data_IF_263186458288
#
_entry.id   IF_263186458288
#
_cell.length_a   1.000
_cell.length_b   1.000
_cell.length_c   1.000
_cell.angle_alpha   90.00
_cell.angle_beta   90.00
_cell.angle_gamma   90.00
#
_symmetry.space_group_name_H-M   'P 1'
#
loop_
_entity.id
_entity.type
_entity.pdbx_description
1 polymer ?
#
# COMPACT_ATOMS: atom_id res chain seq x y z
N UNK A 1 -7.68 -16.13 26.14
CA UNK A 1 -8.10 -17.17 24.52
C UNK A 1 -7.44 -16.77 23.10
N UNK A 2 -6.51 -17.68 23.10
CA UNK A 2 -5.50 -17.48 22.14
C UNK A 2 -6.49 -17.50 20.69
N UNK A 3 -6.35 -16.92 19.59
CA UNK A 3 -7.16 -16.86 18.51
C UNK A 3 -5.93 -18.10 18.00
N UNK A 4 -6.77 -18.64 17.08
CA UNK A 4 -6.07 -19.82 16.47
C UNK A 4 -6.16 -19.58 15.07
N UNK A 5 -5.45 -18.37 14.90
CA UNK A 5 -5.12 -17.62 13.70
C UNK A 5 -4.45 -18.67 13.14
N UNK A 6 -4.95 -19.70 11.60
CA UNK A 6 -4.26 -21.06 11.27
C UNK A 6 -3.65 -19.74 9.82
N UNK A 7 -1.85 -20.12 9.45
CA UNK A 7 -1.73 -19.04 8.53
C UNK A 7 -2.43 -19.52 7.44
N UNK A 8 -3.64 -18.67 6.79
CA UNK A 8 -3.92 -18.36 5.49
C UNK A 8 -2.64 -18.54 4.22
N UNK A 9 -3.31 -19.64 3.63
CA UNK A 9 -2.25 -19.88 2.24
C UNK A 9 -2.58 -18.69 1.28
N UNK A 10 -1.86 -17.89 1.06
CA UNK A 10 -2.30 -16.68 0.13
C UNK A 10 -1.69 -17.08 -1.39
N UNK A 11 -2.77 -16.54 -2.39
CA UNK A 11 -1.96 -16.96 -3.88
C UNK A 11 -0.70 -16.52 -4.26
N UNK A 12 -0.14 -16.55 -5.11
CA UNK A 12 0.66 -15.81 -5.53
C UNK A 12 0.58 -14.12 -5.98
N UNK A 13 -0.83 -14.10 -6.27
CA UNK A 13 -0.93 -12.72 -6.86
C UNK A 13 -0.60 -12.07 -5.43
N UNK A 14 -1.31 -12.39 -4.50
CA UNK A 14 -1.62 -11.45 -3.10
C UNK A 14 -0.21 -11.17 -2.89
N UNK A 15 0.84 -12.15 -2.99
CA UNK A 15 2.37 -12.60 -2.14
C UNK A 15 2.98 -11.62 -2.84
N UNK A 16 2.23 -11.11 -4.39
CA UNK A 16 3.28 -10.39 -5.55
C UNK A 16 2.91 -8.59 -4.63
N UNK A 17 1.31 -8.36 -4.37
CA UNK A 17 1.43 -7.37 -3.52
C UNK A 17 1.80 -7.16 -2.54
N UNK A 18 1.99 -8.17 -1.52
CA UNK A 18 2.48 -7.98 -0.65
C UNK A 18 3.98 -7.38 -0.24
N UNK A 19 4.64 -7.77 -0.94
CA UNK A 19 5.96 -7.29 -1.53
C UNK A 19 5.86 -6.19 -1.95
N UNK A 20 5.06 -5.37 -2.81
CA UNK A 20 5.36 -3.97 -3.06
C UNK A 20 5.02 -3.36 -2.06
N UNK A 21 3.78 -3.87 -0.96
CA UNK A 21 3.72 -2.58 -0.03
C UNK A 21 4.74 -3.01 1.42
N UNK A 22 5.49 -4.34 1.48
CA UNK A 22 6.05 -4.02 2.82
C UNK A 22 5.48 -5.19 3.89
N UNK A 23 4.61 -5.88 3.72
CA UNK A 23 3.58 -6.38 3.99
C UNK A 23 3.87 -8.19 4.74
N UNK A 24 3.99 -8.77 5.94
CA UNK A 24 4.39 -10.06 6.21
C UNK A 24 3.25 -10.58 5.43
N UNK A 25 3.16 -11.69 4.89
CA UNK A 25 1.75 -12.60 4.48
C UNK A 25 1.38 -12.96 5.99
N UNK A 26 2.59 -13.74 6.78
CA UNK A 26 1.77 -14.02 8.15
C UNK A 26 1.14 -13.29 8.66
N UNK A 27 1.11 -11.63 8.81
CA UNK A 27 0.27 -10.72 9.38
C UNK A 27 -1.15 -10.93 8.49
N UNK A 28 -2.00 -11.87 9.17
CA UNK A 28 -3.55 -12.29 8.90
C UNK A 28 -3.98 -10.14 8.40
N UNK A 29 -3.89 -9.76 9.64
CA UNK A 29 -4.76 -8.35 9.83
C UNK A 29 -4.40 -7.53 8.43
N UNK A 30 -2.77 -7.47 8.37
CA UNK A 30 -2.20 -6.74 7.37
C UNK A 30 -2.64 -7.26 6.11
N UNK A 31 -2.77 -8.74 5.78
CA UNK A 31 -3.02 -8.84 4.69
C UNK A 31 -4.34 -8.71 4.13
N UNK A 32 -5.43 -8.03 4.77
CA UNK A 32 -6.47 -7.57 4.66
C UNK A 32 -6.52 -6.00 3.49
N UNK A 33 -5.65 -5.64 3.71
CA UNK A 33 -5.01 -4.55 3.15
C UNK A 33 -4.75 -4.83 1.67
N UNK A 34 -4.08 -6.02 1.52
CA UNK A 34 -3.17 -6.77 0.15
C UNK A 34 -4.88 -7.42 -0.48
N UNK A 35 -5.64 -7.88 0.34
CA UNK A 35 -7.00 -8.23 -0.44
C UNK A 35 -7.74 -7.45 -1.20
N UNK A 36 -7.79 -6.28 -0.46
CA UNK A 36 -8.11 -4.68 -1.12
C UNK A 36 -7.69 -4.32 -2.59
N UNK A 37 -6.06 -4.13 -1.75
CA UNK A 37 -5.73 -3.67 -3.05
C UNK A 37 -5.61 -4.77 -4.46
N UNK A 38 -6.31 -5.82 -4.08
CA UNK A 38 -6.15 -7.17 -5.68
C UNK A 38 -7.52 -6.53 -5.97
N UNK A 39 -8.24 -6.16 -5.64
CA UNK A 39 -10.13 -5.69 -6.22
C UNK A 39 -9.87 -4.90 -7.65
N UNK A 40 -10.54 -5.44 -8.31
CA UNK A 40 -10.44 -4.68 -9.55
C UNK A 40 -11.50 -3.42 -8.77
N UNK A 41 -11.84 -2.90 -8.35
CA UNK A 41 -12.70 -1.91 -7.68
C UNK A 41 -11.32 -0.77 -7.03
N UNK A 42 -10.82 -1.35 -6.32
CA UNK A 42 -9.48 -0.40 -5.62
C UNK A 42 -8.57 0.16 -6.57
N UNK A 43 -8.62 0.10 -7.87
CA UNK A 43 -7.88 0.68 -9.32
C UNK A 43 -8.60 1.52 -8.84
N UNK A 44 -7.46 3.24 -9.87
CA UNK A 44 -7.97 4.21 -9.98
C UNK A 44 -9.02 4.57 -11.07
N UNK A 45 -9.71 5.63 -11.80
CA UNK A 45 -10.39 5.92 -13.20
C UNK A 45 -9.11 5.78 -13.79
N UNK A 46 -10.07 4.46 -14.98
CA UNK A 46 -9.31 4.46 -16.53
C UNK A 46 -7.56 3.80 -16.40
N UNK A 47 -7.58 2.89 -15.18
CA UNK A 47 -6.59 2.25 -15.15
C UNK A 47 -7.27 0.55 -14.92
N UNK A 48 -6.52 -0.41 -14.82
CA UNK A 48 -6.89 -1.63 -15.13
C UNK A 48 -5.65 -2.39 -15.07
N UNK A 49 -5.94 -3.84 -14.24
CA UNK A 49 -4.89 -4.80 -13.83
C UNK A 49 -4.76 -5.72 -14.10
N UNK A 50 -3.93 -6.73 -14.14
CA UNK A 50 -3.72 -8.35 -14.71
C UNK A 50 -2.36 -8.69 -14.16
N UNK A 51 -2.67 -9.87 -13.41
CA UNK A 51 -1.48 -10.53 -12.92
C UNK A 51 -0.90 -11.33 -13.99
N UNK A 52 0.51 -11.58 -14.16
CA UNK A 52 1.29 -12.64 -15.20
C UNK A 52 1.81 -13.43 -14.31
N UNK A 53 0.88 -14.48 -14.62
CA UNK A 53 1.49 -16.23 -13.36
C UNK A 53 2.96 -16.55 -14.74
N UNK A 54 3.57 -16.28 -15.45
CA UNK A 54 4.62 -16.62 -15.75
C UNK A 54 5.94 -15.85 -15.04
N UNK A 55 5.84 -14.27 -15.08
CA UNK A 55 6.42 -13.41 -14.50
C UNK A 55 6.29 -13.28 -12.88
N UNK A 56 5.06 -13.74 -12.43
CA UNK A 56 4.67 -14.17 -11.16
C UNK A 56 4.18 -12.55 -10.35
N UNK A 57 4.04 -11.27 -11.32
CA UNK A 57 4.18 -9.54 -11.14
C UNK A 57 2.76 -9.22 -11.82
N UNK A 58 1.97 -8.49 -10.71
CA UNK A 58 1.16 -7.29 -11.75
C UNK A 58 1.46 -6.65 -12.49
N UNK A 59 0.43 -6.23 -13.39
CA UNK A 59 0.74 -5.23 -14.67
C UNK A 59 -0.65 -4.05 -14.55
N UNK A 60 -0.19 -3.06 -14.22
CA UNK A 60 -1.20 -2.17 -14.68
C UNK A 60 -1.12 -1.75 -15.74
N UNK A 61 -2.05 -1.07 -16.53
CA UNK A 61 -2.60 -0.37 -18.07
C UNK A 61 -3.65 1.01 -17.68
N UNK A 62 -3.01 1.98 -18.00
CA UNK A 62 -3.64 3.39 -18.17
C UNK A 62 -4.28 3.35 -19.43
N UNK A 63 -5.44 2.81 -19.54
CA UNK A 63 -6.26 2.77 -20.91
C UNK A 63 -6.08 4.44 -21.53
N UNK A 64 -5.99 5.13 -21.00
CA UNK A 64 -6.09 6.59 -22.27
C UNK A 64 -4.55 6.37 -23.10
N UNK A 65 -3.56 5.87 -22.96
CA UNK A 65 -2.62 6.33 -23.48
C UNK A 65 -2.02 4.59 -23.88
N UNK A 66 -2.50 3.44 -23.04
CA UNK A 66 -1.64 2.58 -22.98
C UNK A 66 -0.59 2.39 -22.29
N UNK A 67 -0.16 3.28 -21.21
CA UNK A 67 0.85 3.39 -20.62
C UNK A 67 0.67 2.34 -19.31
N UNK A 68 2.00 1.59 -19.26
CA UNK A 68 2.23 -0.15 -18.35
C UNK A 68 3.29 0.68 -16.84
N UNK A 69 2.32 0.10 -15.69
CA UNK A 69 3.13 -0.21 -15.04
C UNK A 69 3.47 -0.91 -14.12
N UNK A 70 5.03 -0.92 -13.26
CA UNK A 70 4.73 -2.65 -12.85
C UNK A 70 4.20 -2.22 -11.51
N UNK A 71 3.77 -1.11 -10.85
CA UNK A 71 3.65 -0.48 -9.49
C UNK A 71 2.02 0.15 -9.40
N UNK A 72 1.17 -0.75 -8.30
CA UNK A 72 0.02 -0.36 -8.64
C UNK A 72 -0.01 1.59 -8.60
N UNK A 73 -0.75 1.90 -8.94
CA UNK A 73 -1.17 3.36 -9.12
C UNK A 73 -1.32 4.35 -7.91
N UNK A 74 -2.05 3.22 -7.17
CA UNK A 74 -2.29 4.38 -5.33
C UNK A 74 -1.26 3.36 -4.85
N UNK A 75 -0.41 3.43 -4.72
CA UNK A 75 0.81 2.45 -4.18
C UNK A 75 0.89 3.47 -3.05
N UNK A 76 0.44 4.63 -3.31
CA UNK A 76 1.80 5.39 -1.73
C UNK A 76 -0.02 5.54 -0.85
N UNK A 77 -1.09 5.46 -1.27
CA UNK A 77 -1.91 5.36 -0.52
C UNK A 77 -1.96 4.22 0.31
N UNK A 78 -1.27 2.81 0.12
CA UNK A 78 -1.70 1.93 0.49
C UNK A 78 -0.79 1.72 1.40
N UNK A 79 1.04 2.15 1.36
CA UNK A 79 1.93 2.38 2.14
C UNK A 79 1.23 3.42 3.30
N UNK A 80 1.22 4.11 2.91
CA UNK A 80 0.36 5.28 3.89
C UNK A 80 -0.56 4.76 4.99
N UNK A 81 -1.56 3.90 4.27
CA UNK A 81 -2.73 3.12 5.33
C UNK A 81 -1.98 1.95 5.93
N UNK A 82 -1.02 1.42 5.86
CA UNK A 82 -0.14 0.29 6.23
C UNK A 82 1.14 1.32 7.39
N UNK A 83 1.29 2.41 7.29
CA UNK A 83 1.81 2.96 8.29
C UNK A 83 1.68 3.46 8.64
N UNK A 84 -0.10 3.97 8.54
CA UNK A 84 -0.17 4.61 10.07
C UNK A 84 -1.53 3.20 10.62
N UNK A 85 -1.61 2.61 10.23
CA UNK A 85 -2.13 0.66 10.93
C UNK A 85 -1.07 0.32 11.72
N UNK A 86 -0.19 0.48 11.76
CA UNK A 86 1.19 -0.35 12.03
C UNK A 86 1.93 0.94 13.19
N UNK A 87 1.18 2.17 13.66
CA UNK A 87 0.76 2.79 14.72
C UNK A 87 1.81 4.23 14.58
N UNK A 88 2.02 4.73 12.65
CA UNK A 88 2.65 5.48 12.39
C UNK A 88 2.31 7.10 12.92
N UNK A 89 0.94 6.98 13.65
CA UNK A 89 0.39 8.68 14.13
C UNK A 89 1.39 8.43 15.09
N UNK A 90 2.19 7.96 16.06
CA UNK A 90 3.19 8.20 17.21
C UNK A 90 4.28 8.28 16.63
N UNK A 91 4.72 8.04 15.74
CA UNK A 91 6.07 8.06 14.73
C UNK A 91 6.02 9.28 14.41
N UNK A 92 4.95 10.32 14.26
CA UNK A 92 4.71 11.70 13.29
C UNK A 92 4.69 12.23 14.69
N UNK A 93 4.26 11.91 15.77
CA UNK A 93 4.19 12.66 16.79
C UNK A 93 5.05 12.92 17.83
N UNK A 94 6.10 11.91 17.41
CA UNK A 94 7.73 11.91 18.07
C UNK A 94 8.32 12.69 17.43
N UNK A 95 8.51 13.04 16.05
CA UNK A 95 9.32 13.65 14.82
C UNK A 95 8.56 14.68 15.19
N UNK A 96 7.28 15.25 15.39
CA UNK A 96 6.99 16.56 15.49
C UNK A 96 7.62 17.40 16.85
N UNK A 97 8.17 16.42 17.67
CA UNK A 97 8.48 16.67 19.13
C UNK A 97 9.79 16.84 19.53
N UNK A 98 10.72 16.33 18.28
CA UNK A 98 11.88 16.48 17.62
C UNK A 98 12.50 17.19 17.04
N UNK A 99 11.90 17.63 16.47
CA UNK A 99 11.89 18.78 15.38
C UNK A 99 10.94 19.68 15.23
N UNK A 100 10.25 20.28 15.91
CA UNK A 100 9.27 21.15 15.72
C UNK A 100 9.27 22.02 14.98
N UNK A 101 7.98 22.55 13.85
CA UNK A 101 8.38 23.36 12.28
C UNK A 101 8.85 24.48 12.90
N UNK A 102 10.24 24.90 11.61
CA UNK A 102 10.40 26.32 11.88
C UNK A 102 9.72 27.74 11.93
N UNK A 103 9.74 28.40 12.32
CA UNK A 103 9.02 29.58 11.25
C UNK A 103 9.12 29.96 10.18
N UNK A 104 10.05 29.21 9.49
CA UNK A 104 10.44 29.63 7.89
C UNK A 104 9.05 28.59 7.29
N UNK A 105 9.14 27.31 8.12
CA UNK A 105 8.05 26.13 7.36
C UNK A 105 6.88 26.40 7.57
N UNK A 106 6.59 27.36 8.47
CA UNK A 106 5.30 27.48 9.15
C UNK A 106 4.46 29.16 7.83
N UNK A 107 5.49 29.73 7.33
CA UNK A 107 5.10 31.02 6.74
C UNK A 107 5.37 30.74 5.09
N UNK A 108 6.15 29.86 5.00
CA UNK A 108 5.91 29.41 3.15
C UNK A 108 4.72 28.70 2.63
N UNK A 109 3.67 28.12 3.28
CA UNK A 109 2.35 27.98 2.91
C UNK A 109 1.54 28.38 2.12
N UNK A 110 1.95 29.90 1.50
CA UNK A 110 1.16 30.50 1.03
C UNK A 110 1.59 31.00 -0.67
N UNK A 111 1.25 30.07 -1.75
CA UNK A 111 2.30 30.24 -3.09
C UNK A 111 0.52 29.51 -3.66
#
# INVERSE_FOLDING_TARGET
MASFFQPKAYGPELLALAKQIGVNPRDGRLMLLVEDMAKPESMPARWTSKFDLKKKRWVYTYLPTNEISHQHPSIDYYRGALFMDMGGYRVLLRNLEARPPTDEEVRGGSE
#
